data_IF_030506402242
#
_entry.id   IF_030506402242
#
_cell.length_a   1.000
_cell.length_b   1.000
_cell.length_c   1.000
_cell.angle_alpha   90.00
_cell.angle_beta   90.00
_cell.angle_gamma   90.00
#
_symmetry.space_group_name_H-M   'P 1'
#
loop_
_entity.id
_entity.type
_entity.pdbx_description
1 polymer ?
#
# COMPACT_ATOMS: atom_id res chain seq x y z
N UNK A 1 -22.25 6.41 65.14
CA UNK A 1 -23.27 6.78 63.85
C UNK A 1 -22.15 5.28 62.80
N UNK A 2 -22.77 5.34 61.84
CA UNK A 2 -22.47 4.42 60.88
C UNK A 2 -21.41 4.87 60.18
N UNK A 3 -20.67 4.19 59.82
CA UNK A 3 -18.99 4.57 59.15
C UNK A 3 -19.20 3.56 57.60
N UNK A 4 -19.64 4.69 56.44
CA UNK A 4 -19.70 3.88 54.98
C UNK A 4 -18.51 3.44 54.61
N UNK A 5 -18.59 2.19 53.89
CA UNK A 5 -17.41 1.89 53.33
C UNK A 5 -17.72 1.90 52.31
N UNK A 6 -16.46 3.13 51.22
CA UNK A 6 -17.02 3.33 49.55
C UNK A 6 -16.16 2.21 48.82
N UNK A 7 -16.20 0.78 48.76
CA UNK A 7 -15.26 0.26 47.81
C UNK A 7 -15.64 0.75 46.48
N UNK A 8 -14.72 1.33 45.85
CA UNK A 8 -14.46 1.70 44.14
C UNK A 8 -13.65 1.09 43.86
N UNK A 9 -14.03 0.03 43.04
CA UNK A 9 -13.25 -0.98 41.75
C UNK A 9 -12.88 0.20 40.55
N UNK A 10 -11.67 -0.06 41.05
CA UNK A 10 -10.83 0.13 40.04
C UNK A 10 -10.70 -0.55 38.94
N UNK A 11 -11.62 -0.13 37.58
CA UNK A 11 -12.00 -0.93 36.00
C UNK A 11 -10.67 -0.34 35.42
N UNK A 12 -9.80 -1.42 35.53
CA UNK A 12 -8.35 -1.33 34.41
C UNK A 12 -8.59 -1.87 32.99
N UNK A 13 -9.12 -0.44 32.23
CA UNK A 13 -9.76 -0.58 30.70
C UNK A 13 -8.08 -0.82 29.96
N UNK A 14 -8.00 -1.94 29.87
CA UNK A 14 -6.85 -2.52 28.90
C UNK A 14 -6.96 -2.01 27.56
N UNK A 15 -6.79 -0.71 26.82
CA UNK A 15 -7.55 -0.54 25.76
C UNK A 15 -6.60 -1.25 24.59
N UNK A 16 -6.55 -2.13 24.09
CA UNK A 16 -5.93 -2.56 22.91
C UNK A 16 -5.79 -1.91 21.77
N UNK A 17 -4.87 -0.82 21.56
CA UNK A 17 -4.91 -0.37 20.75
C UNK A 17 -4.44 -1.06 19.53
N UNK A 18 -5.26 -1.88 19.12
CA UNK A 18 -5.07 -2.78 17.76
C UNK A 18 -4.48 -1.92 16.55
N UNK A 19 -2.87 -1.83 16.70
CA UNK A 19 -1.93 -0.93 15.57
C UNK A 19 -2.32 -2.02 14.60
N UNK A 20 -2.68 -0.66 13.42
CA UNK A 20 -3.32 -1.60 12.02
C UNK A 20 -1.78 -1.30 11.38
N UNK A 21 -1.00 -2.85 11.14
CA UNK A 21 0.20 -2.87 10.66
C UNK A 21 -0.07 -2.27 9.33
N UNK A 22 1.31 -1.77 8.72
CA UNK A 22 1.49 -1.80 6.90
C UNK A 22 0.91 -3.27 6.36
N UNK A 23 0.21 -3.27 5.14
CA UNK A 23 0.49 -4.59 4.25
C UNK A 23 1.93 -4.92 3.88
N UNK A 24 2.40 -5.82 4.10
CA UNK A 24 4.11 -6.00 4.35
C UNK A 24 3.56 -6.03 2.77
N UNK A 25 4.78 -6.09 2.41
CA UNK A 25 5.42 -5.92 0.83
C UNK A 25 5.24 -7.49 -0.11
N UNK A 26 4.70 -7.66 -0.60
CA UNK A 26 4.47 -9.16 -0.58
C UNK A 26 5.76 -9.55 -1.00
N UNK A 27 6.15 -11.08 -1.01
CA UNK A 27 7.28 -11.75 -1.39
C UNK A 27 7.05 -11.53 -3.17
N UNK A 28 7.89 -11.43 -3.94
CA UNK A 28 8.20 -11.48 -5.40
C UNK A 28 7.94 -12.95 -6.12
N UNK A 29 6.46 -13.03 -6.70
CA UNK A 29 6.51 -14.21 -7.29
C UNK A 29 7.44 -14.32 -8.72
N UNK A 30 7.23 -15.39 -9.58
CA UNK A 30 7.80 -15.59 -10.83
C UNK A 30 7.67 -14.67 -11.50
N UNK A 31 5.91 -14.20 -11.53
CA UNK A 31 5.47 -12.62 -12.81
C UNK A 31 6.69 -11.79 -12.39
N UNK A 32 7.29 -11.66 -11.42
CA UNK A 32 7.76 -10.08 -10.78
C UNK A 32 8.41 -9.79 -11.68
N UNK A 33 9.63 -10.60 -12.02
CA UNK A 33 10.57 -10.42 -12.79
C UNK A 33 10.07 -10.24 -14.44
N UNK A 34 9.11 -10.74 -14.79
CA UNK A 34 8.66 -10.72 -16.29
C UNK A 34 7.78 -9.42 -16.28
N UNK A 35 7.05 -8.81 -15.26
CA UNK A 35 6.62 -7.84 -15.46
C UNK A 35 7.30 -6.39 -15.08
N UNK A 36 8.30 -6.76 -14.53
CA UNK A 36 9.19 -5.32 -14.13
C UNK A 36 10.60 -5.05 -15.29
N UNK A 37 10.59 -6.80 -15.99
CA UNK A 37 11.39 -6.53 -17.29
C UNK A 37 10.15 -5.35 -18.48
N UNK A 38 9.19 -5.66 -18.51
CA UNK A 38 8.37 -5.48 -19.42
C UNK A 38 8.14 -3.73 -19.19
N UNK A 39 8.35 -3.83 -17.93
CA UNK A 39 7.56 -1.94 -17.53
C UNK A 39 8.72 -0.84 -17.92
N UNK A 40 10.43 -1.74 -17.63
CA UNK A 40 11.96 -1.22 -17.77
C UNK A 40 11.63 -1.04 -19.32
N UNK A 41 11.74 -1.95 -20.06
CA UNK A 41 12.46 -1.98 -21.34
C UNK A 41 11.29 -2.01 -22.52
N UNK A 42 10.07 -2.06 -22.25
CA UNK A 42 8.80 -1.55 -23.17
C UNK A 42 8.49 -0.56 -22.93
N UNK A 43 7.69 -0.30 -21.61
CA UNK A 43 7.22 0.88 -21.26
C UNK A 43 8.12 2.07 -20.67
N UNK A 44 9.19 1.95 -20.91
CA UNK A 44 10.34 3.08 -20.51
C UNK A 44 10.12 3.36 -18.87
N UNK A 45 9.18 2.49 -17.94
CA UNK A 45 9.40 2.96 -16.74
C UNK A 45 10.86 3.03 -15.65
N UNK A 46 11.02 3.91 -14.92
CA UNK A 46 11.91 4.34 -14.13
C UNK A 46 12.36 2.91 -13.33
N UNK A 47 13.34 2.51 -13.02
CA UNK A 47 13.29 1.12 -12.04
C UNK A 47 12.81 0.83 -10.89
N UNK A 48 12.41 2.86 -10.15
CA UNK A 48 11.67 2.35 -8.73
C UNK A 48 10.20 2.07 -9.27
N UNK A 49 9.68 2.93 -10.24
CA UNK A 49 8.74 2.86 -10.94
C UNK A 49 7.95 1.54 -11.39
N UNK A 50 8.76 0.85 -11.67
CA UNK A 50 8.38 -0.64 -12.10
C UNK A 50 8.68 -1.58 -11.03
N UNK A 51 9.40 -1.57 -9.93
CA UNK A 51 9.53 -1.99 -8.82
C UNK A 51 8.21 -2.10 -7.92
N UNK A 52 7.61 -0.68 -7.87
CA UNK A 52 6.48 -0.53 -7.37
C UNK A 52 5.13 -1.18 -7.87
N UNK A 53 5.43 -1.07 -9.39
CA UNK A 53 4.19 -1.76 -10.38
C UNK A 53 4.28 -3.01 -10.17
N UNK A 54 5.32 -3.42 -9.99
CA UNK A 54 5.55 -5.07 -10.36
C UNK A 54 5.39 -5.55 -8.82
N UNK A 55 5.43 -4.62 -7.93
CA UNK A 55 5.29 -5.29 -6.38
C UNK A 55 3.34 -5.02 -6.22
N UNK A 56 2.76 -4.34 -6.74
CA UNK A 56 1.33 -4.01 -6.90
C UNK A 56 0.90 -5.31 -7.32
N UNK A 57 1.43 -5.60 -8.44
CA UNK A 57 0.72 -6.90 -8.87
C UNK A 57 0.68 -8.18 -8.55
N UNK A 58 1.80 -8.22 -7.05
CA UNK A 58 2.16 -9.38 -6.15
C UNK A 58 1.16 -8.90 -5.05
N UNK A 59 0.84 -7.65 -4.44
CA UNK A 59 0.14 -6.84 -3.44
C UNK A 59 -1.73 -7.71 -4.02
N UNK A 60 -2.01 -6.93 -5.30
CA UNK A 60 -3.29 -7.28 -5.50
C UNK A 60 -4.11 -8.93 -5.73
N UNK A 61 -3.03 -9.44 -5.69
CA UNK A 61 -3.15 -11.06 -5.46
C UNK A 61 -3.67 -11.58 -4.25
N UNK A 62 -3.34 -10.86 -3.22
CA UNK A 62 -3.75 -11.16 -1.48
C UNK A 62 -5.06 -10.12 -1.12
N UNK A 63 -5.51 -9.19 -2.38
CA UNK A 63 -6.42 -8.23 -1.65
C UNK A 63 -7.57 -9.17 -1.65
N UNK A 64 -8.99 -8.67 -1.02
CA UNK A 64 -10.33 -8.96 -0.85
C UNK A 64 -10.66 -8.51 -1.55
N UNK A 65 -10.87 -7.10 -2.38
CA UNK A 65 -11.85 -6.10 -3.06
C UNK A 65 -11.60 -6.39 -4.02
N UNK A 66 -9.85 -6.35 -5.01
CA UNK A 66 -9.53 -6.18 -5.95
C UNK A 66 -8.66 -7.74 -6.36
N UNK A 67 -8.95 -7.60 -7.75
CA UNK A 67 -7.92 -8.73 -8.44
C UNK A 67 -7.07 -9.01 -9.41
N UNK A 68 -7.02 -7.50 -10.06
CA UNK A 68 -5.99 -7.33 -11.18
C UNK A 68 -5.84 -5.27 -11.32
N UNK A 69 -4.68 -5.14 -11.62
CA UNK A 69 -4.46 -4.01 -11.48
C UNK A 69 -4.20 -3.58 -13.17
N UNK A 70 -4.42 -1.96 -13.48
CA UNK A 70 -4.27 -1.61 -15.04
C UNK A 70 -3.75 -0.39 -14.72
N UNK A 71 -2.69 -0.25 -15.71
CA UNK A 71 -1.72 0.89 -15.88
C UNK A 71 -1.25 1.19 -17.52
N UNK A 72 -1.82 2.09 -18.03
CA UNK A 72 -1.32 2.48 -19.33
C UNK A 72 0.33 3.37 -19.15
N UNK A 73 0.74 3.15 -20.76
CA UNK A 73 1.86 4.11 -20.29
C UNK A 73 1.55 5.80 -19.99
N UNK A 74 0.74 6.16 -20.32
CA UNK A 74 0.02 7.66 -19.59
C UNK A 74 -0.22 8.09 -17.83
N UNK A 75 -0.09 6.73 -17.70
CA UNK A 75 -0.08 6.42 -15.84
C UNK A 75 1.37 6.23 -14.99
N UNK A 76 2.16 5.37 -15.98
CA UNK A 76 3.51 5.26 -15.81
C UNK A 76 4.26 6.65 -15.86
N UNK A 77 3.71 7.42 -16.82
CA UNK A 77 4.34 8.93 -17.32
C UNK A 77 4.01 9.79 -16.30
N UNK A 78 3.11 9.73 -15.42
CA UNK A 78 1.80 10.51 -14.58
C UNK A 78 2.59 9.53 -13.50
N UNK A 79 3.88 9.15 -13.16
CA UNK A 79 4.10 8.67 -11.56
C UNK A 79 4.60 9.83 -11.14
N UNK A 80 4.51 10.28 -10.05
CA UNK A 80 5.10 10.99 -9.05
C UNK A 80 5.74 10.49 -7.91
N UNK A 81 6.91 11.07 -7.49
CA UNK A 81 7.90 11.00 -6.54
C UNK A 81 7.87 11.67 -5.58
N UNK A 82 7.92 11.79 -4.10
CA UNK A 82 7.57 13.12 -3.18
C UNK A 82 8.72 12.31 -2.26
N UNK A 83 10.45 13.10 -2.76
CA UNK A 83 11.83 12.77 -2.00
C UNK A 83 11.65 13.42 -0.49
N UNK A 84 10.39 13.09 -0.06
CA UNK A 84 10.17 13.91 1.44
C UNK A 84 10.07 12.32 2.45
N UNK A 85 11.05 12.88 3.75
CA UNK A 85 10.80 11.81 4.87
C UNK A 85 9.60 12.32 5.41
N UNK A 86 8.51 10.53 5.36
CA UNK A 86 6.99 11.24 5.43
C UNK A 86 6.74 10.09 6.18
N UNK A 87 5.91 9.63 6.97
CA UNK A 87 4.48 8.72 7.37
C UNK A 87 4.27 8.33 6.18
N UNK A 88 4.07 7.56 5.53
CA UNK A 88 3.73 6.50 4.60
C UNK A 88 2.13 6.60 4.57
N UNK A 89 1.58 6.04 5.51
CA UNK A 89 -0.01 6.45 5.62
C UNK A 89 -0.19 6.77 7.12
N UNK A 90 -1.93 7.21 6.61
CA UNK A 90 -2.78 6.81 7.97
C UNK A 90 -3.00 5.73 9.04
N UNK A 91 -3.21 4.33 7.92
CA UNK A 91 -2.82 3.33 8.20
C UNK A 91 -1.92 2.78 8.45
N UNK A 92 -0.86 3.63 7.58
CA UNK A 92 0.66 2.49 8.19
C UNK A 92 1.52 4.28 8.31
N UNK A 93 1.35 4.55 9.65
CA UNK A 93 2.84 4.92 10.34
C UNK A 93 4.47 5.45 9.68
N UNK A 94 4.60 3.99 9.20
CA UNK A 94 6.35 3.53 9.21
C UNK A 94 6.31 5.09 8.35
N UNK A 95 7.76 4.99 9.01
CA UNK A 95 8.59 6.23 7.84
C UNK A 95 9.08 5.95 7.01
N UNK A 96 9.19 6.63 5.71
CA UNK A 96 9.89 6.28 4.83
C UNK A 96 10.59 7.99 4.06
N UNK A 97 11.46 7.48 3.26
CA UNK A 97 12.55 8.90 2.72
C UNK A 97 11.59 9.01 1.49
N UNK A 98 10.91 7.94 1.19
CA UNK A 98 10.02 8.26 -0.07
C UNK A 98 8.77 7.98 -0.79
N UNK A 99 7.91 8.52 -1.39
CA UNK A 99 6.49 7.74 -1.79
C UNK A 99 6.32 7.67 -3.59
N UNK A 100 6.55 7.12 -3.90
CA UNK A 100 5.92 7.12 -5.38
C UNK A 100 4.08 6.51 -5.39
N UNK A 101 3.70 7.76 -6.06
CA UNK A 101 2.26 7.13 -6.29
C UNK A 101 2.24 6.97 -7.93
N UNK A 102 1.50 6.36 -8.46
CA UNK A 102 1.24 5.34 -9.72
C UNK A 102 -0.17 5.43 -9.83
N UNK A 103 -1.12 7.01 -10.88
CA UNK A 103 -2.37 6.49 -10.97
C UNK A 103 -2.63 5.34 -11.81
N UNK A 104 -3.68 4.60 -11.89
CA UNK A 104 -4.64 3.34 -12.69
C UNK A 104 -5.61 3.12 -12.03
N UNK A 105 -6.02 2.01 -12.15
CA UNK A 105 -7.22 1.06 -12.03
C UNK A 105 -6.76 0.08 -11.45
N UNK A 106 -7.56 -0.60 -10.37
CA UNK A 106 -7.94 -1.37 -9.81
C UNK A 106 -9.16 -2.39 -10.29
N UNK A 107 -9.30 -3.91 -10.57
CA UNK A 107 -10.61 -3.99 -10.95
C UNK A 107 -11.34 -4.89 -9.78
N UNK A 108 -12.27 -4.69 -9.66
CA UNK A 108 -13.67 -5.36 -8.36
C UNK A 108 -13.26 -6.64 -8.38
N UNK A 109 -12.72 -7.34 -7.55
CA UNK A 109 -13.37 -9.08 -8.11
C UNK A 109 -14.63 -9.47 -7.93
N UNK A 110 -15.28 -9.39 -7.13
CA UNK A 110 -16.73 -9.79 -6.96
C UNK A 110 -17.81 -9.16 -7.87
N UNK A 111 -17.48 -8.29 -9.22
CA UNK A 111 -18.41 -7.44 -9.98
C UNK A 111 -17.43 -8.31 -11.58
N UNK A 112 -15.89 -8.30 -11.12
CA UNK A 112 -15.61 -8.92 -12.84
C UNK A 112 -15.00 -7.98 -14.16
N UNK A 113 -16.31 -6.97 -14.09
CA UNK A 113 -15.73 -6.21 -15.48
C UNK A 113 -15.87 -4.66 -14.90
N UNK A 114 -15.74 -4.45 -13.55
CA UNK A 114 -15.85 -2.86 -13.31
C UNK A 114 -14.07 -2.34 -12.77
N UNK A 115 -13.75 -1.38 -12.98
CA UNK A 115 -13.06 -1.04 -12.60
C UNK A 115 -12.81 0.10 -11.83
N UNK A 116 -12.49 0.59 -10.82
CA UNK A 116 -12.09 1.62 -9.29
C UNK A 116 -10.98 2.52 -9.82
N UNK A 117 -10.81 3.52 -10.41
CA UNK A 117 -9.38 4.57 -10.54
C UNK A 117 -9.10 4.55 -9.15
N UNK A 118 -7.32 4.55 -9.48
CA UNK A 118 -6.74 4.04 -7.48
C UNK A 118 -5.61 4.98 -8.22
N UNK A 119 -4.91 5.27 -6.96
CA UNK A 119 -3.27 5.20 -6.75
C UNK A 119 -2.59 4.70 -5.73
N UNK A 120 -1.95 3.81 -6.66
CA UNK A 120 -0.65 2.76 -6.40
C UNK A 120 0.16 3.82 -5.28
N UNK A 121 0.22 3.26 -4.11
CA UNK A 121 1.45 4.04 -3.51
C UNK A 121 2.47 3.31 -2.52
N UNK A 122 3.85 3.41 -2.98
CA UNK A 122 5.15 2.77 -2.64
C UNK A 122 5.92 3.14 -1.88
N UNK A 123 5.98 3.47 -0.12
CA UNK A 123 7.36 4.07 0.34
C UNK A 123 8.26 3.35 0.61
N UNK A 124 9.38 4.19 -0.02
CA UNK A 124 10.85 3.35 0.13
C UNK A 124 11.59 4.10 1.51
N UNK A 125 12.37 3.42 1.77
CA UNK A 125 13.50 3.63 2.58
C UNK A 125 15.13 3.23 2.11
N UNK A 126 15.88 3.97 1.91
CA UNK A 126 17.30 3.84 1.62
C UNK A 126 17.52 2.65 0.38
N UNK A 127 16.68 3.46 -0.37
CA UNK A 127 16.69 2.86 -2.35
C UNK A 127 15.79 1.73 -2.47
N UNK A 128 15.00 1.16 -1.49
CA UNK A 128 14.32 -0.08 -1.36
C UNK A 128 12.50 -0.10 -0.92
N UNK A 129 12.09 -0.79 -1.69
CA UNK A 129 10.58 -0.44 -1.60
C UNK A 129 10.26 -1.61 0.15
N UNK A 130 9.39 -0.56 0.94
CA UNK A 130 9.40 -1.34 2.73
C UNK A 130 7.80 -0.90 2.80
N UNK A 131 6.96 -0.48 1.88
CA UNK A 131 5.14 -0.35 2.07
C UNK A 131 4.64 0.21 1.17
N UNK A 132 3.46 -0.44 0.94
CA UNK A 132 2.56 -0.61 -0.38
C UNK A 132 0.96 -0.57 0.17
N UNK A 133 0.40 0.51 -0.64
CA UNK A 133 -1.31 0.37 -1.06
C UNK A 133 -1.36 0.53 -1.89
N UNK A 134 -3.02 0.49 -2.08
CA UNK A 134 -4.16 0.76 -2.71
C UNK A 134 -5.07 1.72 -2.48
N UNK A 135 -4.81 3.12 -3.04
CA UNK A 135 -5.66 4.15 -2.54
C UNK A 135 -6.70 4.46 -3.43
N UNK A 136 -8.00 4.13 -3.40
CA UNK A 136 -9.36 4.77 -4.18
C UNK A 136 -9.35 6.22 -4.64
N UNK A 137 -9.39 6.73 -5.40
CA UNK A 137 -9.38 7.75 -5.56
C UNK A 137 -11.09 8.58 -5.55
#
# INVERSE_FOLDING_TARGET
MKSTKIILSAIFAFGFTAAAQADAVPKRTKDFTANYQTLVKDQQASPQVADCIASGYDYVKKSKKYDRLGFTKADIAAAATSDKSAKFSAKDAKKVSAIISVPGEARIKSVGYKWDSITLRCGITRGKLQAIEIVRK
#
